data_IF_081952482681
#
_entry.id   IF_081952482681
#
_cell.length_a   1.000
_cell.length_b   1.000
_cell.length_c   1.000
_cell.angle_alpha   90.00
_cell.angle_beta   90.00
_cell.angle_gamma   90.00
#
_symmetry.space_group_name_H-M   'P 1'
#
loop_
_entity.id
_entity.type
_entity.pdbx_description
1 polymer ?
#
# COMPACT_ATOMS: atom_id res chain seq x y z
N UNK A 1 -17.12 -0.77 -5.99
CA UNK A 1 -16.62 -1.94 -5.57
C UNK A 1 -16.04 -1.76 -4.67
N UNK A 2 -16.16 -2.65 -3.34
CA UNK A 2 -15.62 -3.04 -1.81
C UNK A 2 -13.81 -3.07 -1.85
N UNK A 3 -12.98 -2.56 -1.16
CA UNK A 3 -11.94 -2.93 -1.08
C UNK A 3 -11.86 -3.40 0.18
N UNK A 4 -10.98 -4.30 1.00
CA UNK A 4 -11.00 -4.76 2.62
C UNK A 4 -9.68 -4.97 2.52
N UNK A 5 -8.46 -4.43 3.36
CA UNK A 5 -7.43 -4.41 3.33
C UNK A 5 -7.30 -4.65 4.97
N UNK A 6 -6.89 -5.56 5.25
CA UNK A 6 -5.95 -5.92 6.68
C UNK A 6 -4.25 -5.97 6.55
N UNK A 7 -4.04 -5.13 7.77
CA UNK A 7 -2.05 -5.09 7.45
C UNK A 7 -2.03 -5.81 8.93
N UNK A 8 -1.63 -7.26 8.64
CA UNK A 8 -0.81 -7.94 9.45
C UNK A 8 -0.10 -7.64 10.09
N UNK A 9 -0.14 -7.12 11.78
CA UNK A 9 0.67 -6.70 13.00
C UNK A 9 2.26 -7.57 12.88
N UNK A 10 2.85 -6.47 12.49
CA UNK A 10 4.61 -6.85 13.02
C UNK A 10 5.04 -5.98 13.90
N UNK A 11 6.19 -6.19 14.96
CA UNK A 11 6.56 -5.54 15.87
C UNK A 11 7.92 -4.40 15.52
N UNK A 12 8.46 -4.97 13.94
CA UNK A 12 9.56 -4.31 13.76
C UNK A 12 9.00 -3.33 12.91
N UNK A 13 8.05 -3.18 11.91
CA UNK A 13 7.45 -2.45 11.23
C UNK A 13 6.33 -2.20 11.70
N UNK A 14 6.31 -1.87 12.54
CA UNK A 14 5.22 -1.22 13.62
C UNK A 14 4.74 0.20 13.86
N UNK A 15 5.75 1.13 13.42
CA UNK A 15 5.84 2.46 13.34
C UNK A 15 5.51 3.04 12.63
N UNK A 16 5.84 2.32 11.67
CA UNK A 16 5.11 3.34 10.21
C UNK A 16 3.76 2.97 9.21
N UNK A 17 2.59 3.69 9.08
CA UNK A 17 2.04 3.82 7.92
C UNK A 17 2.20 3.74 6.61
N UNK A 18 0.95 2.82 6.20
CA UNK A 18 1.36 2.67 4.61
C UNK A 18 0.10 3.33 4.41
N UNK A 19 0.12 3.77 2.81
CA UNK A 19 -1.18 4.03 2.20
C UNK A 19 -1.26 3.67 1.08
N UNK A 20 -2.46 3.00 0.43
CA UNK A 20 -3.19 2.36 -0.30
C UNK A 20 -3.53 3.38 -1.73
N UNK A 21 -2.65 3.19 -2.44
CA UNK A 21 -3.58 4.45 -3.58
C UNK A 21 -3.68 3.41 -5.04
N UNK A 22 -4.68 3.68 -5.90
CA UNK A 22 -5.35 2.61 -6.83
C UNK A 22 -4.64 2.71 -8.20
N UNK A 23 -3.99 2.17 -8.98
CA UNK A 23 -3.49 2.28 -10.39
C UNK A 23 -3.84 3.48 -10.88
N UNK A 24 -4.91 4.33 -11.05
CA UNK A 24 -5.08 5.89 -10.85
C UNK A 24 -4.61 6.69 -10.41
N UNK A 25 -4.60 6.79 -9.41
CA UNK A 25 -3.49 7.28 -8.69
C UNK A 25 -1.97 7.30 -8.25
N UNK A 26 -2.12 6.05 -8.63
CA UNK A 26 -0.39 5.58 -9.08
C UNK A 26 0.66 6.03 -10.01
N UNK A 27 -0.45 6.55 -11.04
CA UNK A 27 0.05 7.40 -12.37
C UNK A 27 0.47 9.43 -11.75
N UNK A 28 -0.62 9.26 -10.57
CA UNK A 28 -0.43 10.55 -9.85
C UNK A 28 0.68 11.10 -9.23
N UNK A 29 0.57 9.80 -8.27
CA UNK A 29 2.17 9.51 -7.42
C UNK A 29 3.60 9.39 -8.47
N UNK A 30 3.22 8.97 -9.70
CA UNK A 30 4.76 9.03 -10.51
C UNK A 30 4.82 10.19 -11.26
N UNK A 31 3.74 10.69 -11.41
CA UNK A 31 3.88 11.71 -12.30
C UNK A 31 4.45 13.13 -11.29
N UNK A 32 3.77 13.19 -9.83
CA UNK A 32 4.38 14.29 -9.41
C UNK A 32 5.95 14.41 -9.40
N UNK A 33 6.23 16.01 -9.16
CA UNK A 33 7.44 16.58 -8.67
C UNK A 33 8.63 15.62 -7.65
N UNK A 34 7.17 15.17 -6.75
CA UNK A 34 8.25 14.14 -5.31
C UNK A 34 8.18 12.80 -5.63
N UNK A 35 8.42 12.25 -7.32
CA UNK A 35 8.31 10.80 -7.03
C UNK A 35 10.19 10.61 -7.40
N UNK A 36 10.61 9.30 -6.71
CA UNK A 36 12.20 9.34 -6.81
C UNK A 36 11.98 8.70 -7.88
N UNK A 37 13.41 8.88 -9.07
CA UNK A 37 13.39 7.55 -9.62
C UNK A 37 14.46 6.66 -9.03
N UNK A 38 14.38 5.48 -9.56
CA UNK A 38 14.77 4.00 -8.89
C UNK A 38 16.47 4.02 -8.17
N UNK A 39 17.12 5.44 -8.34
CA UNK A 39 18.36 5.79 -7.82
C UNK A 39 18.23 6.87 -5.92
N UNK A 40 16.95 6.60 -5.64
CA UNK A 40 16.90 6.94 -4.04
C UNK A 40 17.92 7.69 -3.31
N UNK A 41 18.41 8.63 -2.97
CA UNK A 41 19.46 8.84 -2.35
C UNK A 41 19.29 8.71 -0.98
N UNK A 42 20.42 7.59 -1.03
CA UNK A 42 20.48 7.58 0.73
C UNK A 42 21.15 8.64 1.76
N UNK A 43 20.48 8.65 2.92
CA UNK A 43 20.95 9.72 3.92
C UNK A 43 22.48 9.12 3.94
N UNK A 44 23.19 9.91 4.64
CA UNK A 44 24.44 9.51 5.37
C UNK A 44 24.62 8.41 5.81
N UNK A 45 23.51 7.73 6.73
CA UNK A 45 23.39 7.16 8.01
C UNK A 45 22.69 5.42 7.35
N UNK A 46 22.73 5.48 5.29
CA UNK A 46 21.89 4.34 5.15
C UNK A 46 20.48 4.64 4.64
N UNK A 47 19.71 5.63 5.25
CA UNK A 47 17.98 5.56 4.97
C UNK A 47 17.80 6.43 4.13
N UNK A 48 16.67 5.45 2.91
CA UNK A 48 15.67 5.81 2.10
C UNK A 48 16.14 7.44 2.27
N UNK A 49 16.32 8.98 1.64
CA UNK A 49 15.78 10.30 2.22
C UNK A 49 14.00 10.37 1.64
N UNK A 50 12.98 10.79 2.39
CA UNK A 50 11.63 11.17 2.17
C UNK A 50 11.83 12.24 0.70
N UNK A 51 11.16 11.92 0.39
CA UNK A 51 10.68 12.94 -0.86
C UNK A 51 9.31 13.13 -1.39
N UNK A 52 8.46 12.53 -0.83
CA UNK A 52 7.51 12.13 -1.08
C UNK A 52 6.48 13.09 0.42
N UNK A 53 5.49 13.98 0.13
CA UNK A 53 4.82 14.37 1.46
C UNK A 53 3.95 13.06 1.68
N UNK A 54 3.67 13.34 2.97
CA UNK A 54 2.13 12.70 4.26
C UNK A 54 0.95 13.52 3.58
N UNK A 55 0.88 14.49 3.39
CA UNK A 55 0.05 15.52 2.28
C UNK A 55 -0.64 15.14 1.08
N UNK A 56 0.76 14.46 0.41
CA UNK A 56 -0.28 13.83 -1.09
C UNK A 56 -0.29 12.69 -0.72
N UNK A 57 0.19 11.93 -0.25
CA UNK A 57 -0.19 10.75 0.58
C UNK A 57 -1.46 10.64 0.72
N UNK A 58 -1.72 11.47 2.07
CA UNK A 58 -3.14 11.32 2.92
C UNK A 58 -4.35 11.77 1.50
N UNK A 59 -3.55 12.64 0.40
CA UNK A 59 -4.79 13.32 -0.44
C UNK A 59 -4.97 12.31 -1.34
N UNK A 60 -4.20 11.55 -2.01
CA UNK A 60 -4.40 9.88 -3.22
C UNK A 60 -4.42 8.57 -2.56
N UNK A 61 -4.66 8.67 -0.94
CA UNK A 61 -4.20 7.14 -0.55
C UNK A 61 -5.14 6.80 0.81
N UNK A 62 -5.14 5.45 0.91
CA UNK A 62 -6.08 4.85 2.28
C UNK A 62 -5.15 5.06 3.26
N UNK A 63 -4.64 5.45 4.02
CA UNK A 63 -3.75 5.37 5.41
C UNK A 63 -4.08 4.04 5.95
N UNK A 64 -3.16 3.27 6.09
CA UNK A 64 -3.41 1.86 7.06
C UNK A 64 -2.23 2.05 8.07
N UNK A 65 -2.71 1.89 9.42
CA UNK A 65 -1.64 1.24 10.79
C UNK A 65 -1.36 0.06 10.75
N UNK A 66 -0.61 -0.38 11.51
CA UNK A 66 0.02 -1.44 11.79
C UNK A 66 -1.08 -2.41 12.32
N UNK A 67 -1.36 -3.07 11.92
CA UNK A 67 -2.73 -4.59 12.95
C UNK A 67 -3.87 -3.92 12.11
N UNK A 68 -4.21 -2.46 11.24
CA UNK A 68 -5.43 -2.45 11.22
C UNK A 68 -6.29 -2.80 9.63
N UNK A 69 -7.36 -2.67 9.78
CA UNK A 69 -8.03 -3.30 9.07
C UNK A 69 -8.66 -2.09 8.23
N UNK A 70 -8.70 -1.99 6.66
CA UNK A 70 -9.80 -0.89 6.16
C UNK A 70 -10.69 -1.29 5.31
N UNK A 71 -11.97 -0.46 5.59
CA UNK A 71 -12.42 -0.61 4.19
C UNK A 71 -12.82 0.71 3.02
N UNK A 72 -12.84 0.16 1.88
CA UNK A 72 -12.69 1.57 1.23
C UNK A 72 -13.83 1.26 -0.26
N UNK A 73 -14.27 1.95 -0.94
CA UNK A 73 -14.93 1.90 -1.91
C UNK A 73 -13.90 2.43 -3.25
N UNK A 74 -13.88 1.59 -3.77
CA UNK A 74 -12.98 1.66 -5.29
C UNK A 74 -14.35 2.19 -6.56
N UNK A 75 -13.81 2.77 -7.57
CA UNK A 75 -14.04 3.19 -8.55
C UNK A 75 -14.28 1.85 -9.45
N UNK A 76 -15.17 1.32 -10.50
CA UNK A 76 -15.44 0.35 -10.97
C UNK A 76 -14.31 -0.02 -12.33
N UNK A 77 -13.65 1.36 -12.02
CA UNK A 77 -11.93 1.61 -13.60
C UNK A 77 -10.80 0.71 -12.77
N UNK A 78 -11.17 0.92 -11.52
CA UNK A 78 -9.85 0.13 -10.74
C UNK A 78 -9.62 -1.10 -10.85
N UNK A 79 -8.08 -1.14 -11.41
CA UNK A 79 -7.95 -2.79 -11.99
C UNK A 79 -6.61 -3.14 -10.96
N UNK A 80 -5.91 -2.34 -10.09
CA UNK A 80 -4.75 -3.06 -9.26
C UNK A 80 -4.90 -1.99 -8.00
N UNK A 81 -4.43 -1.92 -6.93
CA UNK A 81 -4.20 -1.20 -6.11
C UNK A 81 -2.57 -1.55 -5.82
N UNK A 82 -1.85 -0.48 -5.24
CA UNK A 82 -0.46 -0.57 -4.77
C UNK A 82 -0.61 0.01 -3.32
N UNK A 83 0.63 -0.30 -2.11
CA UNK A 83 0.82 -0.20 -0.89
C UNK A 83 1.93 0.77 -0.96
N UNK A 84 2.03 2.27 -0.50
CA UNK A 84 3.17 3.19 -0.26
C UNK A 84 3.37 3.24 0.81
N UNK A 85 4.89 3.10 1.46
CA UNK A 85 5.23 4.20 2.65
C UNK A 85 5.67 5.24 2.65
N UNK A 86 5.49 5.75 3.97
CA UNK A 86 6.07 7.18 4.03
C UNK A 86 7.71 7.66 3.66
N UNK A 87 8.83 6.43 3.09
CA UNK A 87 9.55 7.25 2.49
C UNK A 87 9.51 6.37 0.90
N UNK A 88 8.62 6.76 0.35
CA UNK A 88 7.90 6.83 -0.86
C UNK A 88 8.14 5.37 -1.81
N UNK A 89 8.35 4.39 -0.82
CA UNK A 89 8.39 2.66 -1.83
C UNK A 89 7.09 2.48 -2.01
N UNK A 90 6.92 1.77 -3.36
CA UNK A 90 6.36 1.47 -3.98
C UNK A 90 6.13 -0.54 -3.83
N UNK A 91 4.94 -0.91 -3.54
CA UNK A 91 4.58 -2.52 -3.54
C UNK A 91 4.60 -3.04 -5.49
N UNK A 92 4.39 -4.14 -5.04
CA UNK A 92 4.24 -4.49 -6.82
C UNK A 92 2.52 -4.70 -6.21
N UNK A 93 2.45 -4.45 -7.83
CA UNK A 93 0.72 -4.54 -7.85
C UNK A 93 0.10 -5.33 -7.21
N UNK A 94 -1.13 -5.17 -6.58
CA UNK A 94 -1.87 -6.05 -6.28
C UNK A 94 -3.26 -6.30 -7.57
N UNK A 95 -3.36 -7.18 -8.46
CA UNK A 95 -4.64 -7.00 -9.36
C UNK A 95 -5.66 -7.80 -8.73
N UNK A 96 -6.55 -6.51 -8.67
CA UNK A 96 -7.65 -7.37 -7.85
C UNK A 96 -8.42 -8.37 -8.77
N UNK A 97 -8.71 -8.15 -9.48
CA UNK A 97 -9.15 -9.66 -10.26
C UNK A 97 -8.76 -10.89 -9.79
N UNK A 98 -7.30 -10.93 -9.27
CA UNK A 98 -6.74 -12.31 -8.32
C UNK A 98 -7.22 -12.19 -6.67
N UNK A 99 -8.13 -11.50 -6.81
CA UNK A 99 -8.18 -11.18 -4.74
C UNK A 99 -9.43 -11.24 -4.59
N UNK A 100 -10.32 -11.80 -5.52
CA UNK A 100 -11.97 -11.88 -5.44
C UNK A 100 -12.57 -12.57 -4.84
N UNK A 101 -12.59 -12.42 -3.21
CA UNK A 101 -13.08 -13.28 -2.41
C UNK A 101 -13.96 -13.06 -1.43
N UNK A 102 -15.49 -13.16 -2.43
CA UNK A 102 -16.67 -13.43 -1.32
C UNK A 102 -17.12 -12.00 -1.64
N UNK A 103 -18.77 -11.73 -1.20
CA UNK A 103 -19.52 -10.88 -0.82
C UNK A 103 -19.18 -10.02 0.53
N UNK A 104 -19.21 -9.15 0.73
CA UNK A 104 -19.47 -8.28 2.10
C UNK A 104 -20.94 -9.01 2.86
N UNK A 105 -20.53 -7.93 3.75
CA UNK A 105 -21.95 -8.37 4.76
C UNK A 105 -23.35 -8.32 4.39
N UNK A 106 -23.51 -7.18 2.95
CA UNK A 106 -24.72 -6.98 2.33
C UNK A 106 -24.38 -7.51 1.02
N UNK A 107 -24.34 -8.36 1.10
CA UNK A 107 -24.03 -9.49 0.14
C UNK A 107 -23.27 -9.02 -1.80
N UNK A 108 -22.48 -7.85 -1.54
CA UNK A 108 -21.54 -7.02 -2.24
C UNK A 108 -20.56 -7.20 -2.59
N UNK A 109 -20.16 -7.83 -4.13
CA UNK A 109 -18.56 -8.18 -4.14
C UNK A 109 -17.64 -7.62 -3.92
N UNK A 110 -16.83 -8.06 -2.44
CA UNK A 110 -15.62 -7.93 -1.77
C UNK A 110 -14.36 -7.84 -2.61
N UNK A 111 -13.09 -7.18 -2.53
CA UNK A 111 -11.82 -8.04 -3.22
C UNK A 111 -11.13 -7.60 -1.04
N UNK A 112 -10.44 -8.85 -0.99
CA UNK A 112 -10.11 -8.84 0.33
C UNK A 112 -8.28 -9.29 0.30
N UNK A 113 -7.57 -8.15 0.26
CA UNK A 113 -6.26 -8.25 0.62
C UNK A 113 -5.50 -8.18 2.50
N UNK A 114 -4.07 -8.95 2.02
CA UNK A 114 -3.41 -9.01 3.29
C UNK A 114 -2.85 -8.01 3.04
N UNK A 115 -2.32 -7.18 3.92
CA UNK A 115 -0.96 -5.89 3.55
C UNK A 115 0.07 -6.61 4.62
N UNK A 116 1.45 -7.37 4.04
CA UNK A 116 2.40 -7.30 5.11
C UNK A 116 3.66 -6.25 4.69
N UNK A 117 4.49 -6.64 5.79
CA UNK A 117 5.74 -5.40 5.31
C UNK A 117 7.34 -6.58 5.74
N UNK A 118 8.22 -6.65 4.18
CA UNK A 118 9.19 -7.19 4.47
C UNK A 118 10.40 -5.96 4.63
N UNK A 119 11.31 -6.38 5.82
CA UNK A 119 12.55 -5.18 5.74
C UNK A 119 12.62 -5.16 7.23
N UNK A 120 13.64 -4.27 7.57
CA UNK A 120 13.85 -3.19 9.23
C UNK A 120 14.70 -3.01 9.47
N UNK A 121 15.30 -3.05 10.62
CA UNK A 121 16.56 -2.31 11.09
C UNK A 121 17.84 -2.23 10.20
N UNK A 122 18.04 -2.64 9.30
CA UNK A 122 18.92 -3.10 8.22
C UNK A 122 18.93 -2.71 6.67
N UNK A 123 17.11 -2.48 6.30
CA UNK A 123 16.88 -2.31 5.15
C UNK A 123 15.83 -1.94 4.68
N UNK A 124 14.74 -1.35 3.99
CA UNK A 124 14.45 0.11 3.84
C UNK A 124 13.14 -1.84 3.80
N UNK A 125 11.91 -1.03 4.31
CA UNK A 125 10.47 -1.33 4.90
C UNK A 125 9.94 -1.43 3.43
N UNK A 126 9.28 -2.40 2.94
CA UNK A 126 8.65 -2.77 1.73
C UNK A 126 7.70 -3.79 1.75
N UNK A 127 6.62 -2.69 1.87
CA UNK A 127 4.93 -3.05 1.73
C UNK A 127 4.66 -4.31 0.05
N UNK A 128 3.79 -5.57 0.88
CA UNK A 128 3.88 -6.67 0.03
C UNK A 128 2.58 -7.03 0.59
N UNK A 129 1.32 -7.11 -0.82
CA UNK A 129 0.09 -7.52 -0.82
C UNK A 129 0.19 -9.09 -0.83
N UNK A 130 0.01 -10.24 0.11
CA UNK A 130 -0.48 -11.36 0.62
C UNK A 130 -1.50 -12.09 -0.90
N UNK A 131 -0.87 -12.69 -1.76
CA UNK A 131 -2.02 -13.43 -2.56
C UNK A 131 -2.85 -14.20 -2.19
N UNK A 132 -3.88 -14.27 -1.96
CA UNK A 132 -4.91 -15.12 -0.72
C UNK A 132 -4.03 -16.85 -1.10
N UNK A 133 -3.60 -17.19 0.07
CA UNK A 133 -3.12 -18.59 -0.13
C UNK A 133 -4.63 -19.46 0.83
N UNK A 134 -5.54 -19.78 -0.07
CA UNK A 134 -6.09 -20.80 0.27
C UNK A 134 -5.21 -21.67 0.94
N UNK A 135 -5.51 -21.82 2.29
CA UNK A 135 -5.37 -23.32 2.55
C UNK A 135 -6.70 -24.05 3.54
#
# INVERSE_FOLDING_TARGET
MKLIITRRKKFGAALVPFWIISDAAQQEYLSGPEHLPENAKLTASGFPVPTVTVDLLDRIGIRIGNGETVTAELPASVQAVYAVTMDGLLSKPAVLAGFADGSDETGAAAFRLTLTARGGFARPVTPQFEEGGQK
#
